data_IF_726078954224
#
_entry.id   IF_726078954224
#
_cell.length_a   1.000
_cell.length_b   1.000
_cell.length_c   1.000
_cell.angle_alpha   90.00
_cell.angle_beta   90.00
_cell.angle_gamma   90.00
#
_symmetry.space_group_name_H-M   'P 1'
#
loop_
_entity.id
_entity.type
_entity.pdbx_description
1 polymer ?
#
# COMPACT_ATOMS: atom_id res chain seq x y z
N UNK A 1 3.88 38.86 11.18
CA UNK A 1 4.11 38.40 9.86
C UNK A 1 4.15 37.04 9.64
N UNK A 2 3.02 36.32 9.56
CA UNK A 2 3.00 34.86 8.96
C UNK A 2 3.35 34.72 7.65
N UNK A 3 4.35 33.68 7.69
CA UNK A 3 4.97 32.99 6.60
C UNK A 3 3.58 32.52 5.99
N UNK A 4 3.42 33.12 4.34
CA UNK A 4 2.68 32.67 3.24
C UNK A 4 3.51 31.66 2.82
N UNK A 5 2.19 30.22 3.13
CA UNK A 5 2.98 28.66 2.91
C UNK A 5 2.37 29.27 1.40
N UNK A 6 3.19 28.97 0.23
CA UNK A 6 3.34 28.74 -1.15
C UNK A 6 2.69 27.40 -1.07
N UNK A 7 1.65 26.86 -1.48
CA UNK A 7 1.32 25.74 -1.76
C UNK A 7 1.76 25.72 -2.89
N UNK A 8 2.92 24.78 -3.09
CA UNK A 8 3.81 24.01 -4.45
C UNK A 8 2.40 23.71 -5.10
N UNK A 9 2.01 23.85 -6.60
CA UNK A 9 1.35 23.15 -7.34
C UNK A 9 1.20 21.74 -7.76
N UNK A 10 2.47 21.43 -7.61
CA UNK A 10 3.13 19.85 -8.31
C UNK A 10 3.35 18.48 -7.61
N UNK A 11 2.93 18.69 -5.87
CA UNK A 11 2.75 17.83 -5.55
C UNK A 11 1.12 17.23 -5.11
N UNK A 12 1.31 15.74 -6.30
CA UNK A 12 0.06 15.00 -6.37
C UNK A 12 0.65 13.52 -6.01
N UNK A 13 -0.41 13.04 -4.86
CA UNK A 13 -0.79 11.61 -5.02
C UNK A 13 -1.84 11.25 -5.65
N UNK A 14 -1.15 10.13 -6.80
CA UNK A 14 -1.85 9.34 -7.30
C UNK A 14 -2.80 8.08 -6.48
N UNK A 15 -3.50 7.26 -6.89
CA UNK A 15 -4.14 6.32 -7.00
C UNK A 15 -4.68 5.22 -7.69
N UNK A 16 -4.64 3.96 -7.12
CA UNK A 16 -4.94 2.82 -8.14
C UNK A 16 -5.88 1.70 -7.26
N UNK A 17 -6.85 1.16 -7.54
CA UNK A 17 -7.60 0.04 -6.70
C UNK A 17 -7.42 -0.91 -7.84
N UNK A 18 -6.96 -2.31 -7.01
CA UNK A 18 -6.80 -3.98 -7.13
C UNK A 18 -7.51 -4.69 -6.88
N UNK A 19 -7.69 -5.47 -7.39
CA UNK A 19 -8.79 -6.67 -6.82
C UNK A 19 -7.44 -8.24 -6.63
N UNK A 20 -7.39 -8.61 -5.76
CA UNK A 20 -6.90 -10.10 -5.94
C UNK A 20 -7.62 -11.18 -5.39
N UNK A 21 -7.60 -12.35 -7.02
CA UNK A 21 -8.46 -13.30 -6.79
C UNK A 21 -8.56 -14.34 -5.93
N UNK A 22 -9.54 -14.93 -5.17
CA UNK A 22 -9.47 -16.02 -4.38
C UNK A 22 -8.34 -17.23 -4.67
N UNK A 23 -8.23 -17.80 -3.35
CA UNK A 23 -7.21 -19.40 -3.59
C UNK A 23 -8.12 -20.28 -3.08
N UNK A 24 -8.31 -21.44 -3.26
CA UNK A 24 -8.56 -23.12 -3.46
C UNK A 24 -9.09 -23.10 -1.78
N UNK A 25 -8.13 -22.86 -1.21
CA UNK A 25 -8.25 -22.84 0.35
C UNK A 25 -7.91 -21.45 1.22
N UNK A 26 -8.38 -20.43 0.62
CA UNK A 26 -8.54 -19.20 0.95
C UNK A 26 -9.67 -18.43 0.04
N UNK A 27 -10.78 -18.99 0.05
CA UNK A 27 -11.79 -18.31 -0.96
C UNK A 27 -12.23 -16.72 -0.65
N UNK A 28 -11.17 -16.18 -0.60
CA UNK A 28 -11.47 -14.40 -0.45
C UNK A 28 -11.10 -13.84 -1.67
N UNK A 29 -11.36 -12.68 -1.42
CA UNK A 29 -11.04 -12.20 -3.09
C UNK A 29 -10.43 -10.46 -1.86
N UNK A 30 -9.21 -10.26 -2.39
CA UNK A 30 -9.03 -8.85 -1.44
C UNK A 30 -9.08 -7.91 -2.16
N UNK A 31 -9.50 -6.37 -1.56
CA UNK A 31 -9.18 -4.98 -2.37
C UNK A 31 -8.34 -4.25 -1.80
N UNK A 32 -7.34 -3.69 -2.27
CA UNK A 32 -6.00 -3.25 -2.42
C UNK A 32 -5.95 -1.67 -2.96
N UNK A 33 -5.92 -0.74 -2.40
CA UNK A 33 -5.59 0.68 -3.31
C UNK A 33 -3.95 0.79 -2.73
N UNK A 34 -3.57 1.19 -4.33
CA UNK A 34 -1.68 2.01 -4.01
C UNK A 34 -2.29 3.30 -4.35
N UNK A 35 -1.44 3.82 -3.69
CA UNK A 35 -0.46 5.43 -3.66
C UNK A 35 0.53 5.44 -4.17
N UNK A 36 0.67 6.65 -5.42
CA UNK A 36 2.20 6.74 -5.18
C UNK A 36 2.41 8.35 -5.66
N UNK A 37 3.12 9.39 -6.10
CA UNK A 37 3.87 10.15 -6.50
C UNK A 37 4.68 10.39 -7.87
N UNK A 38 4.54 11.42 -8.61
CA UNK A 38 5.47 11.23 -9.57
C UNK A 38 6.70 11.72 -8.37
N UNK A 39 7.71 10.94 -8.55
CA UNK A 39 9.01 11.98 -8.34
C UNK A 39 9.29 12.45 -9.41
N UNK A 40 9.72 13.92 -9.30
CA UNK A 40 10.46 14.47 -10.82
C UNK A 40 11.35 13.62 -10.93
N UNK A 41 10.69 13.01 -12.54
CA UNK A 41 12.15 12.30 -12.98
C UNK A 41 11.59 12.23 -14.53
N UNK A 42 10.96 13.25 -14.99
CA UNK A 42 11.29 13.44 -16.38
C UNK A 42 12.09 14.67 -16.70
N UNK A 43 12.21 15.29 -15.86
CA UNK A 43 13.29 17.16 -15.82
C UNK A 43 14.37 16.28 -15.01
N UNK A 44 15.25 15.96 -15.44
CA UNK A 44 16.90 15.83 -15.12
C UNK A 44 17.94 16.40 -15.95
N UNK A 45 17.79 17.60 -16.22
CA UNK A 45 18.81 18.51 -16.84
C UNK A 45 19.46 18.85 -15.97
N UNK A 46 20.39 18.00 -15.34
CA UNK A 46 22.07 18.26 -15.28
C UNK A 46 22.51 17.38 -14.82
N UNK A 47 23.05 16.21 -16.18
CA UNK A 47 24.26 15.55 -16.12
C UNK A 47 24.56 14.61 -15.27
N UNK A 48 23.80 14.19 -14.09
CA UNK A 48 23.95 13.12 -13.27
C UNK A 48 23.33 11.85 -13.79
N UNK A 49 23.53 11.24 -14.61
CA UNK A 49 22.91 9.47 -15.06
C UNK A 49 22.63 9.03 -13.19
N UNK A 50 20.97 9.11 -12.70
CA UNK A 50 20.92 8.46 -12.29
C UNK A 50 21.33 6.65 -12.17
N UNK A 51 22.04 6.11 -11.84
CA UNK A 51 22.58 4.53 -11.66
C UNK A 51 21.29 3.85 -11.71
N UNK A 52 21.57 2.65 -12.45
CA UNK A 52 20.37 2.28 -13.27
C UNK A 52 19.37 1.99 -12.11
N UNK A 53 17.95 1.59 -12.55
CA UNK A 53 17.27 0.98 -11.55
C UNK A 53 16.86 -0.08 -10.90
N UNK A 54 18.06 -1.08 -11.66
CA UNK A 54 18.41 -2.31 -11.39
C UNK A 54 19.60 -2.53 -10.18
N UNK A 55 20.16 -1.49 -9.78
CA UNK A 55 21.59 -1.23 -9.10
C UNK A 55 20.53 -1.56 -7.50
N UNK A 56 21.19 -2.73 -7.18
CA UNK A 56 20.32 -3.13 -5.53
C UNK A 56 20.87 -2.25 -4.77
N UNK A 57 21.71 -1.58 -4.40
CA UNK A 57 21.98 -0.04 -3.51
C UNK A 57 20.67 0.84 -3.59
N UNK A 58 19.92 0.89 -5.11
CA UNK A 58 19.09 1.95 -4.81
C UNK A 58 17.81 1.69 -4.26
N UNK A 59 17.82 -0.09 -4.67
CA UNK A 59 16.71 -0.57 -4.45
C UNK A 59 16.55 -0.56 -3.02
N UNK A 60 17.34 -0.78 -2.07
CA UNK A 60 17.96 -0.87 -0.60
C UNK A 60 16.87 0.10 0.04
N UNK A 61 16.91 1.56 -0.54
CA UNK A 61 16.58 2.68 -0.22
C UNK A 61 15.51 3.37 -0.59
N UNK A 62 14.67 1.92 -1.60
CA UNK A 62 13.47 2.60 -1.91
C UNK A 62 12.49 1.62 -1.06
N UNK A 63 10.92 1.94 -0.23
CA UNK A 63 10.46 1.01 0.32
C UNK A 63 9.03 1.31 0.05
N UNK A 64 8.17 -0.12 0.28
CA UNK A 64 7.13 0.05 0.06
C UNK A 64 6.54 -0.57 1.36
N UNK A 65 5.44 0.71 1.51
CA UNK A 65 4.47 0.47 2.75
C UNK A 65 2.98 -0.10 2.76
N UNK A 66 2.66 -1.33 3.59
CA UNK A 66 1.52 -1.84 3.61
C UNK A 66 1.03 -1.68 4.49
N UNK A 67 -0.35 -1.19 4.78
CA UNK A 67 -1.20 -0.82 5.84
C UNK A 67 -2.27 -2.12 5.71
N UNK A 68 -2.39 -2.54 7.08
CA UNK A 68 -3.48 -3.16 7.88
C UNK A 68 -4.73 -1.98 8.33
N UNK A 69 -5.66 -2.31 8.51
CA UNK A 69 -6.77 -1.40 9.17
C UNK A 69 -7.51 -2.69 10.42
N UNK A 70 -7.78 -1.66 11.10
CA UNK A 70 -8.13 -1.88 12.53
C UNK A 70 -10.14 -2.56 12.48
N UNK A 71 -9.94 -3.81 13.19
CA UNK A 71 -11.58 -3.86 13.03
C UNK A 71 -12.81 -2.88 13.02
N UNK A 72 -13.48 -2.55 11.92
CA UNK A 72 -14.50 -1.82 11.68
C UNK A 72 -14.20 -0.45 11.12
N UNK A 73 -13.17 -0.89 10.28
CA UNK A 73 -12.53 0.28 9.69
C UNK A 73 -12.55 -0.50 8.13
N UNK A 74 -11.64 0.60 7.47
CA UNK A 74 -11.53 -0.28 5.69
C UNK A 74 -10.11 1.08 4.89
N UNK A 75 -9.73 0.50 4.26
CA UNK A 75 -8.31 0.75 3.81
C UNK A 75 -8.10 2.30 3.28
N UNK A 76 -8.87 2.96 3.08
CA UNK A 76 -9.36 4.41 2.63
C UNK A 76 -9.26 5.51 4.31
N UNK A 77 -9.04 4.68 5.02
CA UNK A 77 -9.00 5.24 6.66
C UNK A 77 -7.22 5.73 6.74
N UNK A 78 -6.63 4.97 5.57
CA UNK A 78 -4.88 5.39 5.95
C UNK A 78 -4.82 6.43 5.22
N UNK A 79 -5.58 7.21 4.17
CA UNK A 79 -5.18 8.40 3.53
C UNK A 79 -4.68 9.19 4.24
N UNK A 80 -5.26 10.15 5.10
CA UNK A 80 -4.25 11.03 5.62
C UNK A 80 -3.26 11.02 6.02
N UNK A 81 -2.88 9.57 6.43
CA UNK A 81 -1.37 9.54 7.35
C UNK A 81 -0.58 9.32 5.30
N UNK A 82 -1.09 8.67 4.42
CA UNK A 82 -0.34 8.57 3.31
C UNK A 82 0.17 9.55 2.91
N UNK A 83 -0.62 10.80 2.66
CA UNK A 83 -0.96 12.15 1.94
C UNK A 83 0.57 12.76 3.19
N UNK A 84 0.02 12.63 4.59
CA UNK A 84 1.07 13.75 5.40
C UNK A 84 2.74 12.37 5.35
N UNK A 85 2.89 11.34 4.71
CA UNK A 85 4.18 10.63 4.58
C UNK A 85 4.68 11.14 3.23
N UNK A 86 3.98 11.12 2.46
CA UNK A 86 4.38 11.42 1.17
C UNK A 86 4.64 13.35 1.21
N UNK A 87 4.19 13.79 2.04
CA UNK A 87 4.29 15.67 2.50
C UNK A 87 5.43 15.29 2.67
N UNK A 88 5.47 14.94 3.75
CA UNK A 88 7.11 14.74 4.19
C UNK A 88 8.35 14.34 3.82
N UNK A 89 8.40 13.52 2.74
CA UNK A 89 9.14 12.80 2.10
C UNK A 89 9.16 14.36 1.24
N UNK A 90 8.36 14.43 0.47
CA UNK A 90 8.73 15.84 -0.51
C UNK A 90 9.23 16.88 -0.20
N UNK A 91 8.82 17.57 1.41
CA UNK A 91 9.93 18.42 2.03
C UNK A 91 10.78 18.33 2.66
N UNK A 92 11.48 16.92 2.70
CA UNK A 92 12.47 16.54 3.19
C UNK A 92 13.62 16.29 2.13
N UNK A 93 14.67 17.28 2.28
CA UNK A 93 15.95 17.09 1.28
C UNK A 93 16.81 16.01 1.55
N UNK A 94 16.73 15.64 2.79
CA UNK A 94 17.64 14.55 3.47
C UNK A 94 16.96 13.24 4.27
N UNK A 95 16.34 12.77 3.11
CA UNK A 95 15.58 11.62 3.99
C UNK A 95 16.59 10.91 3.44
N UNK A 96 17.15 9.58 4.57
CA UNK A 96 17.99 8.28 3.82
C UNK A 96 17.41 7.28 3.21
N UNK A 97 16.01 7.38 3.09
CA UNK A 97 15.13 6.46 2.18
C UNK A 97 13.95 6.97 1.47
N UNK A 98 13.63 6.44 -0.05
CA UNK A 98 12.35 6.75 -0.51
C UNK A 98 11.28 5.59 -0.52
N UNK A 99 10.12 6.41 0.12
CA UNK A 99 8.90 6.01 -0.70
C UNK A 99 8.59 5.22 -2.03
N UNK A 100 8.43 4.34 -2.27
CA UNK A 100 8.06 4.16 -3.71
C UNK A 100 6.57 3.77 -4.02
N UNK A 101 5.76 3.51 -3.33
CA UNK A 101 4.18 3.65 -3.05
C UNK A 101 4.07 3.41 -1.68
N UNK A 102 2.70 3.14 -1.26
CA UNK A 102 1.86 2.64 0.02
C UNK A 102 0.95 1.93 -0.89
N UNK A 103 0.40 0.91 0.33
CA UNK A 103 -0.81 -0.17 -0.08
C UNK A 103 -1.63 0.10 0.93
N UNK A 104 -3.03 0.00 0.68
CA UNK A 104 -3.77 -0.14 1.90
C UNK A 104 -4.92 -1.36 1.78
N UNK A 105 -4.73 -2.22 2.48
CA UNK A 105 -5.28 -3.41 2.10
C UNK A 105 -6.94 -3.63 3.12
N UNK A 106 -8.10 -3.88 2.47
CA UNK A 106 -9.37 -4.16 3.32
C UNK A 106 -8.98 -5.75 3.61
N UNK A 107 -9.56 -6.21 4.78
CA UNK A 107 -10.03 -7.49 5.28
C UNK A 107 -11.25 -8.30 4.55
N UNK A 108 -10.90 -9.49 4.50
CA UNK A 108 -12.25 -9.99 3.64
C UNK A 108 -13.52 -9.41 3.81
N UNK A 109 -13.60 -9.06 5.12
CA UNK A 109 -15.16 -8.65 5.70
C UNK A 109 -15.26 -7.23 5.77
N UNK A 110 -14.33 -6.90 5.44
CA UNK A 110 -14.44 -5.45 5.53
C UNK A 110 -14.31 -4.32 4.45
N UNK A 111 -14.79 -2.95 4.01
CA UNK A 111 -14.67 -2.05 3.16
C UNK A 111 -15.18 -2.94 1.77
N UNK A 112 -14.60 -2.67 0.81
CA UNK A 112 -14.92 -3.16 -0.65
C UNK A 112 -14.69 -4.89 -0.58
N UNK A 113 -14.07 -5.24 0.55
CA UNK A 113 -13.58 -7.16 0.10
C UNK A 113 -14.98 -7.58 0.83
N UNK A 114 -15.93 -6.92 1.73
CA UNK A 114 -16.67 -7.69 2.19
C UNK A 114 -17.95 -7.49 1.08
N UNK A 115 -18.02 -6.48 0.18
CA UNK A 115 -19.39 -6.69 -0.74
C UNK A 115 -18.76 -7.93 -1.87
N UNK A 116 -18.03 -7.81 -2.28
CA UNK A 116 -16.89 -9.31 -3.10
C UNK A 116 -17.20 -10.14 -2.94
N UNK A 117 -17.52 -10.78 -1.11
CA UNK A 117 -17.10 -11.73 -0.62
C UNK A 117 -18.30 -12.14 0.05
N UNK A 118 -19.43 -11.10 -0.19
CA UNK A 118 -20.65 -11.66 0.48
C UNK A 118 -21.07 -13.39 1.12
N UNK A 119 -21.46 -13.97 -0.42
CA UNK A 119 -21.54 -15.24 -0.18
C UNK A 119 -21.08 -15.94 0.70
N UNK A 120 -19.26 -16.14 0.43
CA UNK A 120 -18.79 -16.49 1.10
C UNK A 120 -18.41 -16.36 2.80
N UNK A 121 -18.97 -14.91 3.06
CA UNK A 121 -19.15 -14.48 4.48
C UNK A 121 -20.07 -15.22 4.82
N UNK A 122 -21.01 -14.95 4.22
CA UNK A 122 -22.21 -16.03 4.54
C UNK A 122 -22.81 -17.51 4.53
N UNK A 123 -22.02 -18.24 4.45
CA UNK A 123 -21.72 -19.63 4.15
C UNK A 123 -21.13 -20.42 5.31
N UNK A 124 -20.44 -19.44 6.85
CA UNK A 124 -19.79 -19.83 7.48
C UNK A 124 -18.60 -18.95 8.42
N UNK A 125 -19.14 -17.67 7.65
CA UNK A 125 -18.22 -17.04 8.81
C UNK A 125 -19.01 -15.63 9.67
N UNK A 126 -19.62 -16.64 10.64
CA UNK A 126 -20.87 -15.48 11.58
C UNK A 126 -19.52 -14.45 12.24
N UNK A 127 -18.41 -15.42 12.43
CA UNK A 127 -17.02 -14.49 13.45
C UNK A 127 -16.31 -14.86 12.38
N UNK A 128 -15.19 -13.61 12.27
CA UNK A 128 -14.25 -14.10 11.36
C UNK A 128 -13.85 -13.85 11.97
N UNK A 129 -12.24 -14.60 11.74
CA UNK A 129 -11.06 -15.21 12.16
C UNK A 129 -9.98 -14.26 11.92
N UNK A 130 -8.80 -13.47 12.66
CA UNK A 130 -8.38 -12.70 12.36
C UNK A 130 -7.14 -13.34 11.40
N UNK A 131 -6.75 -14.27 11.77
CA UNK A 131 -5.73 -15.21 10.95
C UNK A 131 -5.82 -15.30 9.63
N UNK A 132 -7.56 -15.18 9.00
CA UNK A 132 -7.49 -15.11 7.82
C UNK A 132 -7.16 -13.91 7.01
N UNK A 133 -7.33 -12.63 8.01
CA UNK A 133 -7.13 -11.79 7.29
C UNK A 133 -5.58 -11.35 6.86
N UNK A 134 -4.37 -12.18 8.10
CA UNK A 134 -2.86 -12.33 7.74
C UNK A 134 -3.05 -13.21 6.83
N UNK A 135 -3.42 -13.67 6.25
CA UNK A 135 -3.18 -15.36 5.47
C UNK A 135 -3.57 -14.38 4.03
N UNK A 136 -4.65 -13.61 4.33
CA UNK A 136 -4.73 -13.17 2.86
C UNK A 136 -3.83 -12.06 2.24
N UNK A 137 -3.04 -11.59 3.35
CA UNK A 137 -2.46 -10.60 3.20
C UNK A 137 -1.17 -11.37 2.80
N UNK A 138 -0.66 -11.87 3.61
CA UNK A 138 0.16 -12.90 2.75
C UNK A 138 0.64 -13.54 1.50
N UNK A 139 -1.09 -14.21 0.79
CA UNK A 139 -1.36 -14.55 -0.25
C UNK A 139 -1.16 -13.51 -1.55
N UNK A 140 -1.51 -12.28 -0.51
CA UNK A 140 -1.49 -10.92 -1.83
C UNK A 140 -0.27 -10.81 -2.46
N UNK A 141 0.97 -10.00 -0.59
CA UNK A 141 2.03 -9.92 -0.73
C UNK A 141 3.33 -10.83 -1.43
N UNK A 142 2.54 -12.44 -1.18
CA UNK A 142 3.80 -13.59 -1.98
C UNK A 142 3.06 -13.98 -3.51
N UNK A 143 2.05 -12.64 -4.07
CA UNK A 143 1.66 -12.84 -5.65
C UNK A 143 0.92 -14.35 -5.54
N UNK A 144 0.40 -15.07 -4.75
CA UNK A 144 -0.19 -16.31 -5.23
C UNK A 144 -1.27 -16.28 -6.03
N UNK A 145 -1.31 -15.15 -6.39
CA UNK A 145 -3.06 -15.00 -7.48
C UNK A 145 -2.67 -14.22 -8.44
N UNK A 146 -3.80 -13.69 -8.90
CA UNK A 146 -4.00 -13.02 -10.53
C UNK A 146 -4.64 -11.45 -9.63
N UNK A 147 -4.52 -10.28 -10.45
CA UNK A 147 -5.47 -9.44 -10.14
C UNK A 147 -4.67 -7.92 -9.79
N UNK A 148 -3.43 -8.33 -9.70
CA UNK A 148 -2.37 -7.16 -9.00
C UNK A 148 -1.06 -7.50 -10.18
N UNK A 149 -0.73 -6.18 -10.44
CA UNK A 149 0.09 -6.17 -11.75
C UNK A 149 1.92 -5.77 -11.03
N UNK A 150 2.04 -5.72 -9.39
CA UNK A 150 3.44 -6.03 -9.21
C UNK A 150 3.71 -6.77 -8.30
N UNK A 151 5.25 -7.00 -8.43
CA UNK A 151 5.98 -7.79 -7.92
C UNK A 151 6.45 -7.56 -6.73
N UNK A 152 6.39 -7.90 -5.25
CA UNK A 152 5.89 -7.43 -4.14
C UNK A 152 7.48 -8.22 -3.92
N UNK A 153 7.92 -9.45 -4.05
CA UNK A 153 9.28 -10.14 -4.07
C UNK A 153 10.37 -8.96 -4.23
N UNK A 154 10.24 -8.06 -5.07
CA UNK A 154 11.53 -7.46 -5.38
C UNK A 154 11.56 -6.13 -4.70
N UNK A 155 10.81 -5.75 -3.90
CA UNK A 155 10.25 -4.95 -3.05
C UNK A 155 11.09 -4.78 -1.63
N UNK A 156 11.47 -3.88 -1.20
CA UNK A 156 11.40 -3.59 0.93
C UNK A 156 10.21 -3.17 1.31
N UNK A 157 9.52 -4.35 1.78
CA UNK A 157 8.41 -3.56 2.38
C UNK A 157 8.58 -3.63 3.91
N UNK A 158 7.59 -2.36 4.02
CA UNK A 158 7.46 -2.39 5.41
C UNK A 158 6.11 -2.31 5.78
N UNK A 159 5.57 -3.43 7.09
CA UNK A 159 4.30 -3.40 6.91
C UNK A 159 3.88 -2.35 8.45
N UNK A 160 2.86 -2.18 8.19
CA UNK A 160 2.01 -1.08 9.42
C UNK A 160 0.20 -1.31 9.61
N UNK A 161 0.19 -2.55 10.84
CA UNK A 161 -1.26 -2.86 11.41
C UNK A 161 -1.25 -2.14 12.29
N UNK A 162 -2.74 -1.97 12.76
CA UNK A 162 -3.71 -1.37 13.72
C UNK A 162 -4.29 -2.40 13.87
N UNK A 163 -4.22 -2.32 15.44
CA UNK A 163 -4.85 -2.92 16.09
C UNK A 163 -5.85 -4.66 15.50
N UNK A 164 -6.30 -5.21 15.24
CA UNK A 164 -6.62 -6.03 14.27
C UNK A 164 -5.71 -6.85 13.36
N UNK A 165 -5.42 -5.64 12.65
CA UNK A 165 -4.48 -5.18 11.14
C UNK A 165 -2.91 -5.85 11.86
N UNK A 166 -2.35 -5.32 12.63
CA UNK A 166 -1.16 -5.66 12.98
C UNK A 166 -0.85 -7.16 13.70
N UNK A 167 -2.12 -8.57 13.54
CA UNK A 167 -1.77 -9.56 13.20
C UNK A 167 -1.32 -10.10 11.91
N UNK A 168 -1.91 -9.55 10.74
CA UNK A 168 -1.46 -9.30 9.52
C UNK A 168 -1.00 -8.39 8.56
N UNK A 169 0.17 -7.62 9.79
CA UNK A 169 1.40 -7.09 9.31
C UNK A 169 2.79 -7.75 10.04
#
# INVERSE_FOLDING_TARGET
>A
MSPSTTINSNFRVFSKSYVFDPRPHLPFRISAKRYWTHSDSEECTNGKTRSNPDDDKNRAEMLTLVFAHANGFHKEHWEPIIHRLFEQQWASEQCPFRIQDMWALDAPNHGDAAVMNEEVLAWGYSLFPWEVYARCVHAFLAGLGSGVDVDFSKRNLVAVGHSMGATAA
#
